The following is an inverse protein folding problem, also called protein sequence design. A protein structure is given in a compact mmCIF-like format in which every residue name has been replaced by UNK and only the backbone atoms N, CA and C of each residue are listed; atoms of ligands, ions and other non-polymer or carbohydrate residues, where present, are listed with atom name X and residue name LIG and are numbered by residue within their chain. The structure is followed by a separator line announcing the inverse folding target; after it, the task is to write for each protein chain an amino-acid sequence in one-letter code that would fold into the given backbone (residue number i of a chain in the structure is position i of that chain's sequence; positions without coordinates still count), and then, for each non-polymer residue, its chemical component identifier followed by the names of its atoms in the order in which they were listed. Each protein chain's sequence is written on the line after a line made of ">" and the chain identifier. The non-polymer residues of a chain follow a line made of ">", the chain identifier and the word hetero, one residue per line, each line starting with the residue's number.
data_IF_681904017046
#
_entry.id   IF_681904017046
#
_cell.length_a   1.000
_cell.length_b   1.000
_cell.length_c   1.000
_cell.angle_alpha   90.00
_cell.angle_beta   90.00
_cell.angle_gamma   90.00
#
_symmetry.space_group_name_H-M   'P 1'
#
loop_
_entity.id
_entity.type
_entity.pdbx_description
1 polymer ?
#
# COMPACT_ATOMS: atom_id res chain seq x y z
N UNK A 1 -12.21 59.81 44.06
CA UNK A 1 -12.25 58.69 43.58
C UNK A 1 -10.94 58.49 43.09
N UNK A 2 -10.74 57.21 44.50
CA UNK A 2 -9.21 56.92 44.22
C UNK A 2 -9.36 55.42 43.11
N UNK A 3 -8.20 55.32 42.65
CA UNK A 3 -7.91 54.14 42.12
C UNK A 3 -7.57 53.27 42.78
N UNK A 4 -8.02 52.06 43.30
CA UNK A 4 -6.85 50.99 43.67
C UNK A 4 -6.18 50.21 42.45
N UNK A 5 -4.94 50.13 41.85
CA UNK A 5 -4.26 49.46 41.52
C UNK A 5 -3.63 47.85 42.32
N UNK A 6 -4.53 47.05 41.68
CA UNK A 6 -4.16 45.71 42.40
C UNK A 6 -2.73 45.59 41.47
N UNK A 7 -1.69 45.28 42.23
CA UNK A 7 -0.27 44.58 41.44
C UNK A 7 -0.29 43.26 42.00
N UNK A 8 -0.97 42.52 40.94
CA UNK A 8 -1.10 41.03 41.18
C UNK A 8 0.49 40.40 40.72
N UNK A 9 1.24 40.59 41.44
CA UNK A 9 2.54 39.51 40.90
C UNK A 9 2.68 38.44 40.72
N UNK A 10 2.53 38.19 39.29
CA UNK A 10 2.66 36.68 39.04
C UNK A 10 3.49 35.81 38.66
N UNK A 11 3.24 35.24 40.80
CA UNK A 11 4.58 34.18 40.89
C UNK A 11 4.53 33.25 40.06
N UNK A 12 5.24 33.35 38.88
CA UNK A 12 5.40 31.95 38.54
C UNK A 12 6.57 30.95 38.88
N UNK A 13 5.89 29.87 39.97
CA UNK A 13 6.61 28.95 40.62
C UNK A 13 7.61 28.27 39.85
N UNK A 14 8.55 27.93 40.52
CA UNK A 14 9.18 27.05 39.73
C UNK A 14 8.88 25.36 39.81
N UNK A 15 8.28 25.05 40.77
CA UNK A 15 6.92 23.90 40.68
C UNK A 15 6.32 23.74 39.52
N UNK A 16 5.84 24.61 38.54
CA UNK A 16 4.52 24.64 37.26
C UNK A 16 5.70 23.47 36.53
N UNK A 17 6.78 23.57 35.98
CA UNK A 17 7.25 23.28 35.10
C UNK A 17 7.74 21.22 35.53
N UNK A 18 7.86 21.66 36.62
CA UNK A 18 7.93 20.04 37.63
C UNK A 18 6.83 19.22 37.12
N UNK A 19 5.54 20.05 37.26
CA UNK A 19 4.31 18.86 38.05
C UNK A 19 4.16 18.79 35.96
N UNK A 20 4.41 19.67 35.01
CA UNK A 20 4.04 19.49 34.13
C UNK A 20 4.60 18.00 33.33
N UNK A 21 6.07 18.05 33.58
CA UNK A 21 7.04 17.28 33.48
C UNK A 21 6.59 15.91 33.71
N UNK A 22 5.99 15.72 35.32
CA UNK A 22 5.20 14.64 36.06
C UNK A 22 4.32 14.16 34.95
N UNK A 23 3.27 15.40 34.72
CA UNK A 23 2.14 14.92 33.84
C UNK A 23 2.23 14.14 32.56
N UNK A 24 3.46 14.55 31.76
CA UNK A 24 4.16 14.16 30.48
C UNK A 24 4.28 12.46 30.63
N UNK A 25 5.29 12.32 31.97
CA UNK A 25 6.03 10.92 31.93
C UNK A 25 4.52 10.03 33.09
N UNK A 26 3.35 10.89 33.60
CA UNK A 26 2.57 9.67 33.72
C UNK A 26 1.50 8.88 32.43
N UNK A 27 1.77 10.34 31.72
CA UNK A 27 0.68 9.74 30.08
C UNK A 27 1.69 8.73 29.38
N UNK A 28 2.74 9.03 29.32
CA UNK A 28 3.45 8.04 28.72
C UNK A 28 3.77 6.88 29.35
N UNK A 29 3.89 6.54 30.37
CA UNK A 29 3.30 5.24 31.70
C UNK A 29 1.96 4.68 31.19
N UNK A 30 0.72 5.48 31.47
CA UNK A 30 -0.24 5.13 31.03
C UNK A 30 -0.21 4.16 29.67
N UNK A 31 -0.08 4.70 28.99
CA UNK A 31 -0.22 4.48 27.29
C UNK A 31 1.26 3.59 26.51
N UNK A 32 1.53 2.43 27.38
CA UNK A 32 3.00 2.32 26.86
C UNK A 32 2.54 1.71 25.17
N UNK A 33 1.33 1.31 24.60
CA UNK A 33 1.13 1.24 23.17
C UNK A 33 1.62 1.92 22.27
N UNK A 34 1.88 3.53 22.93
CA UNK A 34 2.37 4.59 21.95
C UNK A 34 3.62 4.88 21.85
N UNK A 35 4.33 4.30 22.82
CA UNK A 35 5.72 4.06 22.36
C UNK A 35 6.89 2.78 21.75
N UNK A 36 6.02 2.17 21.76
CA UNK A 36 6.11 0.89 20.29
C UNK A 36 6.27 1.55 18.91
N UNK A 37 7.36 2.30 19.03
CA UNK A 37 7.51 2.66 17.27
C UNK A 37 8.04 1.78 16.87
N UNK A 38 6.79 0.71 16.31
CA UNK A 38 7.03 -0.55 15.37
C UNK A 38 8.00 0.44 14.01
N UNK A 39 9.44 0.18 14.38
CA UNK A 39 9.88 0.33 12.83
C UNK A 39 10.00 -0.51 11.96
N UNK A 40 9.07 -0.42 11.39
CA UNK A 40 9.01 -1.11 10.22
C UNK A 40 10.29 -0.64 9.36
N UNK A 41 10.62 -2.15 9.58
CA UNK A 41 12.02 -2.56 8.93
C UNK A 41 12.00 -1.70 7.35
N UNK A 42 13.28 -1.00 6.88
CA UNK A 42 13.29 -0.30 6.04
C UNK A 42 13.23 -1.09 4.34
N UNK A 43 13.20 -2.71 4.82
CA UNK A 43 13.01 -3.31 3.68
C UNK A 43 12.06 -3.57 2.67
N UNK A 44 10.81 -3.44 3.50
CA UNK A 44 9.57 -3.39 3.03
C UNK A 44 9.40 -2.35 2.16
N UNK A 45 9.60 -0.72 2.82
CA UNK A 45 9.37 0.17 2.15
C UNK A 45 10.17 0.18 0.89
N UNK A 46 10.90 -0.31 0.76
CA UNK A 46 11.90 -0.84 -1.12
C UNK A 46 10.92 -1.59 -1.70
N UNK A 47 11.02 -2.75 -1.21
CA UNK A 47 9.85 -3.50 -2.48
C UNK A 47 8.24 -3.32 -2.53
N UNK A 48 7.68 -2.39 -1.56
CA UNK A 48 6.24 -1.83 -2.02
C UNK A 48 7.00 -0.72 -3.08
N UNK A 49 7.47 0.49 -2.93
CA UNK A 49 8.22 1.07 -3.94
C UNK A 49 8.54 0.34 -5.62
N UNK A 50 8.89 -0.64 -5.12
CA UNK A 50 9.21 -1.67 -6.86
C UNK A 50 7.99 -1.79 -7.30
N UNK A 51 6.97 -2.07 -6.52
CA UNK A 51 5.43 -2.64 -6.95
C UNK A 51 4.65 -1.30 -7.49
N UNK A 52 4.71 -0.15 -6.36
CA UNK A 52 4.13 0.50 -6.86
C UNK A 52 4.52 1.36 -8.43
N UNK A 53 5.79 1.68 -8.60
CA UNK A 53 6.86 1.63 -9.78
C UNK A 53 6.18 0.81 -10.79
N UNK A 54 6.29 -0.41 -10.63
CA UNK A 54 5.99 -0.92 -11.63
C UNK A 54 4.11 -0.73 -12.11
N UNK A 55 3.46 -1.15 -11.18
CA UNK A 55 1.69 -0.24 -11.32
C UNK A 55 1.87 1.35 -12.33
N UNK A 56 2.48 1.98 -11.70
CA UNK A 56 1.96 2.98 -12.33
C UNK A 56 2.68 3.34 -14.11
N UNK A 57 3.82 2.08 -14.13
CA UNK A 57 4.27 2.12 -15.66
C UNK A 57 3.24 1.39 -16.51
N UNK A 58 2.14 0.20 -16.07
CA UNK A 58 1.81 -0.55 -16.73
C UNK A 58 0.24 0.34 -16.54
N UNK A 59 0.13 1.04 -15.59
CA UNK A 59 -1.14 2.23 -15.69
C UNK A 59 -1.16 3.56 -16.71
N UNK A 60 0.44 3.68 -16.82
CA UNK A 60 0.68 5.08 -18.17
C UNK A 60 0.57 4.26 -19.30
N UNK A 61 1.45 3.22 -19.35
CA UNK A 61 1.04 2.58 -20.75
C UNK A 61 -0.64 2.37 -21.28
N UNK A 62 -1.80 2.52 -20.10
CA UNK A 62 -2.81 1.81 -20.62
C UNK A 62 -3.15 3.28 -20.84
N UNK A 63 -3.07 3.86 -20.63
CA UNK A 63 -3.74 6.07 -20.06
C UNK A 63 -3.32 5.96 -21.56
N UNK A 64 -2.05 5.79 -21.95
CA UNK A 64 -1.99 6.20 -23.79
C UNK A 64 -2.59 5.03 -24.31
N UNK A 65 -3.08 3.88 -24.42
CA UNK A 65 -3.85 2.89 -25.12
C UNK A 65 -5.00 3.56 -25.30
N UNK A 66 -5.42 4.17 -24.04
CA UNK A 66 -7.06 4.39 -24.27
C UNK A 66 -7.31 5.74 -24.67
N UNK A 67 -8.43 6.09 -25.33
CA UNK A 67 -8.77 7.30 -26.14
C UNK A 67 -9.02 8.35 -24.87
N UNK A 68 -8.00 9.71 -24.72
CA UNK A 68 -7.93 10.37 -23.82
C UNK A 68 -9.53 11.15 -23.64
N UNK A 69 -9.64 11.45 -25.42
CA UNK A 69 -11.16 12.26 -25.51
C UNK A 69 -12.50 11.78 -24.42
N UNK A 70 -12.11 10.44 -23.79
CA UNK A 70 -13.54 10.23 -23.50
C UNK A 70 -13.03 9.87 -21.85
N UNK A 71 -12.94 10.97 -20.94
CA UNK A 71 -12.22 10.78 -19.82
C UNK A 71 -12.92 9.88 -18.85
N UNK A 72 -14.46 9.79 -19.53
CA UNK A 72 -15.49 9.08 -18.11
C UNK A 72 -15.28 7.55 -18.90
N UNK A 73 -15.42 7.24 -20.18
CA UNK A 73 -15.02 5.80 -20.09
C UNK A 73 -13.65 5.10 -20.23
N UNK A 74 -12.90 6.28 -20.06
CA UNK A 74 -11.29 6.19 -19.64
C UNK A 74 -10.82 5.17 -18.55
N UNK A 75 -11.72 4.99 -17.12
CA UNK A 75 -11.85 4.45 -15.94
C UNK A 75 -11.71 2.97 -16.30
N UNK A 76 -12.68 2.17 -16.93
CA UNK A 76 -13.08 1.05 -17.68
C UNK A 76 -12.35 0.48 -18.43
N UNK A 77 -11.87 1.12 -19.38
CA UNK A 77 -10.87 1.00 -20.57
C UNK A 77 -9.26 0.92 -19.76
N UNK A 78 -8.79 1.46 -18.74
CA UNK A 78 -7.78 1.56 -18.35
C UNK A 78 -7.78 -0.02 -17.28
N UNK A 79 -8.62 -0.07 -16.41
CA UNK A 79 -8.71 -0.99 -15.45
C UNK A 79 -8.69 -2.37 -16.13
N UNK A 80 -9.31 -2.26 -17.88
CA UNK A 80 -8.99 -3.88 -18.11
C UNK A 80 -8.44 -3.86 -19.17
N UNK A 81 -7.30 -2.92 -19.92
CA UNK A 81 -6.29 -2.93 -19.92
C UNK A 81 -4.79 -3.01 -19.03
N UNK A 82 -4.83 -2.85 -17.79
CA UNK A 82 -4.06 -3.31 -16.42
C UNK A 82 -4.00 -4.67 -16.40
N UNK A 83 -5.44 -5.17 -16.29
CA UNK A 83 -5.53 -6.52 -15.74
C UNK A 83 -6.89 -7.21 -16.10
N UNK A 84 -7.13 -7.74 -17.13
CA UNK A 84 -8.37 -8.07 -17.78
C UNK A 84 -8.84 -9.01 -16.71
N UNK A 85 -8.25 -10.28 -15.76
CA UNK A 85 -8.39 -11.06 -14.88
C UNK A 85 -9.35 -10.36 -13.49
N UNK A 86 -8.18 -9.38 -12.75
CA UNK A 86 -8.79 -8.45 -11.85
C UNK A 86 -9.74 -7.62 -11.84
N UNK A 87 -10.13 -6.97 -13.77
CA UNK A 87 -11.45 -6.51 -14.03
C UNK A 87 -12.61 -7.52 -13.83
N UNK A 88 -12.45 -8.50 -14.63
CA UNK A 88 -13.77 -9.24 -14.18
C UNK A 88 -14.00 -9.75 -12.96
N UNK A 89 -12.80 -9.99 -12.40
CA UNK A 89 -13.28 -10.24 -10.62
C UNK A 89 -13.88 -8.87 -9.64
N UNK A 90 -13.38 -7.69 -9.99
CA UNK A 90 -13.93 -6.10 -9.65
C UNK A 90 -15.06 -5.77 -10.31
N UNK A 91 -15.02 -5.67 -11.59
CA UNK A 91 -15.87 -4.76 -12.43
C UNK A 91 -17.27 -6.16 -13.24
N UNK A 92 -17.02 -7.71 -13.11
CA UNK A 92 -17.94 -8.52 -13.35
C UNK A 92 -19.19 -7.85 -12.84
N UNK A 93 -20.24 -8.97 -13.85
CA UNK A 93 -21.58 -9.02 -13.65
C UNK A 93 -21.96 -8.70 -12.10
N UNK A 94 -21.43 -10.04 -11.49
CA UNK A 94 -21.53 -10.77 -10.49
C UNK A 94 -21.53 -9.56 -8.85
N UNK A 95 -20.65 -8.61 -9.48
CA UNK A 95 -20.51 -7.36 -8.36
C UNK A 95 -20.97 -6.05 -9.34
N UNK A 96 -22.41 -5.92 -10.22
CA UNK A 96 -22.78 -4.99 -10.14
C UNK A 96 -22.29 -4.35 -11.56
N UNK A 97 -21.77 -5.08 -12.17
CA UNK A 97 -20.66 -4.73 -13.60
C UNK A 97 -19.92 -3.22 -13.51
N UNK A 98 -20.14 -2.63 -14.76
CA UNK A 98 -18.81 -1.69 -14.99
C UNK A 98 -19.65 -0.72 -14.37
N UNK A 99 -19.07 0.45 -13.80
CA UNK A 99 -19.08 1.57 -13.53
C UNK A 99 -19.85 2.40 -14.43
N UNK A 100 -20.95 3.26 -14.14
CA UNK A 100 -21.70 4.42 -15.10
C UNK A 100 -20.87 5.56 -14.89
N UNK A 101 -21.23 6.44 -16.03
CA UNK A 101 -20.46 7.33 -16.44
C UNK A 101 -21.10 8.55 -15.38
N UNK A 102 -19.82 8.33 -14.64
CA UNK A 102 -19.76 9.76 -13.50
C UNK A 102 -19.96 9.36 -11.98
N UNK A 103 -19.71 7.97 -12.00
CA UNK A 103 -19.25 7.29 -10.54
C UNK A 103 -18.11 6.83 -10.53
N UNK A 104 -17.66 6.99 -9.12
CA UNK A 104 -16.52 6.73 -8.69
C UNK A 104 -16.62 5.87 -7.80
N UNK A 105 -16.59 4.46 -7.63
CA UNK A 105 -16.20 3.51 -6.82
C UNK A 105 -14.82 3.91 -6.12
N UNK A 106 -14.57 4.30 -4.56
CA UNK A 106 -13.13 4.34 -3.85
C UNK A 106 -12.97 2.34 -3.52
N UNK A 107 -13.63 1.87 -3.30
CA UNK A 107 -13.25 0.63 -2.67
C UNK A 107 -13.13 -0.59 -3.67
N UNK A 108 -14.19 -0.25 -5.06
CA UNK A 108 -13.94 -1.56 -6.25
C UNK A 108 -12.65 -0.76 -6.86
N UNK A 109 -12.21 0.60 -6.74
CA UNK A 109 -10.86 1.04 -7.34
C UNK A 109 -9.38 0.32 -6.32
N UNK A 110 -9.77 0.52 -4.97
CA UNK A 110 -8.58 0.02 -4.29
C UNK A 110 -8.36 -1.67 -4.63
N UNK A 111 -9.63 -2.19 -4.21
CA UNK A 111 -9.44 -4.06 -4.54
C UNK A 111 -8.85 -3.84 -5.97
N UNK A 112 -9.29 -3.66 -6.76
CA UNK A 112 -8.64 -3.38 -8.01
C UNK A 112 -7.33 -3.60 -8.20
N UNK A 113 -6.44 -2.30 -7.66
CA UNK A 113 -5.48 -1.80 -7.60
C UNK A 113 -4.77 -3.03 -6.65
N UNK A 114 -5.00 -3.59 -5.90
CA UNK A 114 -4.79 -5.00 -4.94
C UNK A 114 -4.29 -5.82 -5.48
N UNK A 115 -5.47 -6.20 -6.41
CA UNK A 115 -5.50 -7.21 -7.19
C UNK A 115 -4.14 -7.01 -8.02
N UNK A 116 -4.02 -6.16 -8.84
CA UNK A 116 -3.44 -5.57 -10.01
C UNK A 116 -1.93 -5.94 -9.25
N UNK A 117 -1.39 -5.16 -8.06
CA UNK A 117 -0.46 -5.87 -7.55
C UNK A 117 0.36 -7.02 -6.92
N UNK A 118 -0.98 -7.59 -6.56
CA UNK A 118 -0.88 -9.41 -6.48
C UNK A 118 -0.31 -10.28 -7.71
N UNK A 119 -1.14 -9.57 -9.20
CA UNK A 119 -0.76 -10.04 -10.45
C UNK A 119 0.30 -10.36 -10.52
N UNK A 120 1.22 -9.12 -10.37
CA UNK A 120 2.90 -8.62 -10.89
C UNK A 120 3.29 -8.94 -9.77
N UNK A 121 2.80 -9.00 -8.48
CA UNK A 121 3.89 -10.24 -7.66
C UNK A 121 4.43 -11.34 -8.21
N UNK A 122 3.24 -12.20 -8.37
CA UNK A 122 3.09 -13.42 -9.06
C UNK A 122 3.59 -13.72 -10.30
N UNK A 123 3.70 -12.36 -11.10
CA UNK A 123 4.67 -12.48 -12.88
C UNK A 123 6.23 -12.39 -11.93
N UNK A 124 6.73 -11.38 -11.49
CA UNK A 124 7.74 -11.17 -10.62
C UNK A 124 8.74 -12.69 -9.97
N UNK A 125 7.97 -13.20 -9.09
CA UNK A 125 8.09 -14.42 -8.44
C UNK A 125 8.51 -15.81 -9.83
N UNK A 126 7.50 -15.76 -10.41
CA UNK A 126 7.52 -16.69 -11.59
C UNK A 126 8.49 -16.43 -12.23
N UNK A 127 8.96 -15.26 -13.07
CA UNK A 127 9.95 -14.73 -13.73
C UNK A 127 11.25 -15.21 -13.38
N UNK A 128 11.20 -14.85 -11.67
CA UNK A 128 12.84 -15.08 -11.05
C UNK A 128 12.69 -16.97 -11.30
N UNK A 129 11.81 -17.49 -10.48
CA UNK A 129 11.60 -18.97 -10.57
C UNK A 129 12.35 -19.90 -12.16
N UNK A 130 12.05 -19.35 -13.40
CA UNK A 130 11.92 -19.46 -14.72
C UNK A 130 14.02 -19.40 -14.69
N UNK A 131 14.23 -17.87 -14.46
CA UNK A 131 15.43 -17.64 -14.55
C UNK A 131 16.45 -18.83 -13.67
N UNK A 132 16.17 -19.20 -12.47
CA UNK A 132 16.58 -19.91 -11.91
C UNK A 132 16.51 -21.43 -12.10
N UNK A 133 15.86 -21.94 -12.93
CA UNK A 133 15.80 -23.13 -13.35
C UNK A 133 16.55 -23.47 -14.58
N UNK A 134 16.08 -22.04 -15.43
CA UNK A 134 17.48 -21.96 -17.07
C UNK A 134 18.67 -21.85 -16.60
N UNK A 135 19.31 -21.60 -15.38
CA UNK A 135 20.41 -21.30 -15.03
C UNK A 135 21.13 -22.47 -14.19
N UNK A 136 20.30 -23.42 -13.39
CA UNK A 136 20.36 -24.72 -13.14
C UNK A 136 20.62 -25.81 -14.21
N UNK A 137 19.90 -25.30 -15.52
CA UNK A 137 20.46 -26.59 -16.79
C UNK A 137 21.47 -26.14 -17.19
N UNK A 138 21.86 -25.32 -17.82
CA UNK A 138 23.14 -24.66 -18.18
C UNK A 138 24.59 -25.42 -17.73
N UNK A 139 24.23 -25.54 -16.31
CA UNK A 139 25.67 -26.06 -15.44
C UNK A 139 25.91 -27.44 -15.84
N UNK A 140 24.71 -27.66 -16.25
CA UNK A 140 25.03 -29.21 -16.67
C UNK A 140 26.10 -29.85 -18.04
N UNK A 141 25.92 -29.10 -18.71
CA UNK A 141 26.27 -28.88 -20.69
C UNK A 141 27.80 -28.13 -20.81
N UNK A 142 28.53 -27.59 -20.11
CA UNK A 142 30.07 -26.91 -20.34
C UNK A 142 31.06 -26.88 -19.90
N UNK A 143 31.66 -27.26 -19.90
CA UNK A 143 33.30 -27.40 -19.23
C UNK A 143 33.85 -26.90 -20.05
N UNK A 144 34.45 -25.27 -19.71
CA UNK A 144 35.61 -24.72 -20.57
C UNK A 144 34.93 -23.75 -21.08
N UNK A 145 34.53 -22.49 -20.49
CA UNK A 145 34.64 -21.38 -21.39
C UNK A 145 35.04 -20.72 -20.23
N UNK A 146 36.04 -20.06 -20.25
CA UNK A 146 37.61 -18.78 -19.68
C UNK A 146 36.77 -17.26 -19.52
N UNK A 147 36.73 -16.77 -18.42
CA UNK A 147 36.00 -15.83 -17.75
C UNK A 147 36.68 -14.81 -17.96
N UNK A 148 35.66 -13.43 -19.06
CA UNK A 148 35.79 -12.55 -19.25
C UNK A 148 35.20 -11.18 -18.91
N UNK A 149 35.85 -10.95 -17.80
CA UNK A 149 35.72 -9.85 -17.67
C UNK A 149 34.25 -8.94 -16.89
N UNK A 150 34.41 -9.31 -15.57
CA UNK A 150 33.94 -8.01 -14.23
C UNK A 150 32.82 -6.54 -15.48
N UNK A 151 31.60 -6.74 -15.59
CA UNK A 151 30.87 -5.60 -14.91
C UNK A 151 30.50 -5.27 -13.48
N UNK A 152 30.90 -4.77 -13.16
CA UNK A 152 30.03 -4.72 -11.34
C UNK A 152 28.61 -4.04 -11.59
N UNK A 153 27.86 -4.61 -12.01
CA UNK A 153 26.08 -4.57 -11.89
C UNK A 153 25.96 -4.70 -10.30
N UNK A 154 25.42 -3.48 -9.45
CA UNK A 154 25.20 -3.29 -8.27
C UNK A 154 23.94 -4.42 -7.82
N UNK A 155 24.46 -5.67 -8.28
CA UNK A 155 22.94 -6.77 -7.69
C UNK A 155 22.82 -6.95 -6.09
N UNK A 156 21.66 -6.15 -5.74
CA UNK A 156 21.20 -6.14 -4.70
C UNK A 156 20.48 -7.13 -3.96
N UNK A 157 20.97 -8.15 -4.24
CA UNK A 157 20.70 -9.20 -4.08
C UNK A 157 20.73 -9.77 -2.27
N UNK A 158 20.29 -8.68 -1.86
CA UNK A 158 19.53 -9.34 -0.31
C UNK A 158 18.15 -9.39 -0.16
N UNK A 159 17.71 -10.12 -1.31
CA UNK A 159 15.95 -10.21 -1.03
C UNK A 159 15.82 -11.92 -0.07
N UNK A 160 16.01 -11.88 0.96
CA UNK A 160 15.46 -12.87 1.72
C UNK A 160 13.62 -12.94 0.84
N UNK A 161 12.75 -14.25 0.39
CA UNK A 161 11.85 -14.60 0.51
C UNK A 161 11.09 -14.55 1.87
N UNK A 162 10.96 -13.52 2.13
CA UNK A 162 10.13 -13.23 3.45
C UNK A 162 8.53 -14.01 2.61
N UNK A 163 8.04 -14.62 3.17
CA UNK A 163 6.65 -15.03 2.82
C UNK A 163 5.97 -14.49 3.70
N UNK A 164 5.46 -12.98 3.07
CA UNK A 164 4.07 -12.26 3.90
C UNK A 164 2.78 -12.77 4.30
N UNK A 165 3.22 -14.11 5.01
CA UNK A 165 1.95 -13.80 5.78
C UNK A 165 0.94 -13.03 5.67
N UNK A 166 0.27 -13.21 4.54
CA UNK A 166 -0.54 -11.79 4.28
C UNK A 166 -1.60 -11.70 5.57
N UNK A 167 -1.11 -10.68 6.63
CA UNK A 167 -1.41 -9.77 7.63
C UNK A 167 -2.98 -9.17 7.49
N UNK A 168 -4.34 -10.27 6.55
CA UNK A 168 -5.73 -9.79 6.84
C UNK A 168 -6.19 -8.69 7.44
N UNK A 169 -5.35 -7.72 7.90
CA UNK A 169 -6.03 -6.72 8.64
C UNK A 169 -6.35 -5.34 8.39
N UNK A 170 -6.96 -5.84 7.21
CA UNK A 170 -8.25 -4.81 6.35
C UNK A 170 -9.83 -5.50 7.36
N UNK A 171 -9.78 -5.90 8.21
CA UNK A 171 -11.49 -6.62 8.78
C UNK A 171 -11.59 -5.61 10.04
N UNK A 172 -11.35 -4.19 9.82
CA UNK A 172 -12.07 -3.28 10.29
C UNK A 172 -13.39 -2.24 9.30
N UNK A 173 -14.59 -4.12 9.91
CA UNK A 173 -15.79 -3.57 10.48
C UNK A 173 -16.59 -2.72 9.40
N UNK A 174 -17.35 -3.08 8.58
CA UNK A 174 -18.49 -2.75 7.55
C UNK A 174 -19.80 -3.15 8.10
N UNK A 175 -19.80 -2.92 9.46
CA UNK A 175 -21.08 -3.00 10.03
C UNK A 175 -21.70 -2.38 9.60
N UNK A 176 -22.72 -2.36 8.22
CA UNK A 176 -24.06 -1.22 8.13
C UNK A 176 -25.23 -1.47 7.00
N UNK A 177 -26.58 -2.07 7.71
CA UNK A 177 -27.51 -1.80 7.24
C UNK A 177 -28.08 -2.89 6.31
N UNK A 178 -28.76 -4.24 7.34
CA UNK A 178 -29.61 -5.25 6.90
C UNK A 178 -30.98 -4.40 7.73
N UNK A 179 -30.73 -3.03 8.64
CA UNK A 179 -32.47 -3.15 8.81
C UNK A 179 -33.41 -2.10 7.79
N UNK A 180 -34.89 -1.91 7.91
CA UNK A 180 -35.47 -1.39 6.82
C UNK A 180 -35.62 -2.26 5.33
N UNK A 181 -35.86 -3.20 5.35
CA UNK A 181 -37.32 -3.06 4.38
C UNK A 181 -38.09 -3.48 5.05
N UNK A 182 -38.78 -3.29 5.66
CA UNK A 182 -40.24 -4.16 6.21
C UNK A 182 -41.04 -3.55 5.20
N UNK A 183 -41.78 -4.43 4.12
CA UNK A 183 -43.13 -4.52 3.99
C UNK A 183 -44.43 -3.92 4.53
N UNK A 184 -44.55 -2.81 3.51
CA UNK A 184 -45.95 -2.08 4.30
C UNK A 184 -46.42 -2.23 2.65
N UNK A 185 -47.76 -3.03 2.73
CA UNK A 185 -49.22 -3.60 1.82
C UNK A 185 -49.87 -2.32 1.20
#
# INVERSE_FOLDING_TARGET
>A
MAKIRKASEEYKSPIHPLIKLLFILLILLLMPKLVTSKRRTGVNKRKIKRIQKSLNIVKSNCIDSCDPSKMAENQMCISKCMNEDCHGEIYGEEHGGELELGEVDELRNKAFEQCVKDAIRREQVAARNNVANVAASVDAHDGSIESIGDDEEENDEDEEVVDIEENENNGEELEYMQDEIISEE
#
